data_IF_230192251957
#
_entry.id   IF_230192251957
#
_cell.length_a   1.000
_cell.length_b   1.000
_cell.length_c   1.000
_cell.angle_alpha   90.00
_cell.angle_beta   90.00
_cell.angle_gamma   90.00
#
_symmetry.space_group_name_H-M   'P 1'
#
loop_
_entity.id
_entity.type
_entity.pdbx_description
1 polymer ?
#
# COMPACT_ATOMS: atom_id res chain seq x y z
N UNK A 1 -0.23 6.08 -20.06
CA UNK A 1 0.52 4.56 -19.73
C UNK A 1 0.00 4.83 -18.37
N UNK A 2 -0.16 3.58 -17.74
CA UNK A 2 -0.20 3.54 -16.11
C UNK A 2 1.09 3.19 -15.50
N UNK A 3 1.22 3.33 -14.77
CA UNK A 3 2.38 2.99 -13.90
C UNK A 3 2.10 1.96 -12.81
N UNK A 4 2.94 0.78 -12.54
CA UNK A 4 2.65 0.43 -11.28
C UNK A 4 3.38 0.86 -10.19
N UNK A 5 2.92 1.47 -9.21
CA UNK A 5 3.30 2.24 -8.12
C UNK A 5 3.28 1.64 -6.32
N UNK A 6 4.28 1.67 -6.05
CA UNK A 6 4.35 0.45 -4.72
C UNK A 6 4.08 1.63 -3.43
N UNK A 7 2.99 1.87 -2.54
CA UNK A 7 3.56 2.18 -1.64
C UNK A 7 3.43 1.22 -0.12
N UNK A 8 4.51 2.08 0.64
CA UNK A 8 4.81 1.23 1.51
C UNK A 8 4.52 1.68 2.68
N UNK A 9 3.62 1.00 3.49
CA UNK A 9 3.41 2.12 4.47
C UNK A 9 3.97 1.78 6.33
N UNK A 10 5.03 2.63 6.40
CA UNK A 10 6.12 2.21 7.18
C UNK A 10 5.97 2.96 8.76
N UNK A 11 5.66 4.41 8.69
CA UNK A 11 5.64 5.21 9.96
C UNK A 11 3.99 5.35 10.04
N UNK A 12 3.48 6.51 8.56
CA UNK A 12 2.25 6.47 9.44
C UNK A 12 1.44 6.05 8.03
N UNK A 13 0.71 5.08 8.67
CA UNK A 13 -0.15 4.17 8.13
C UNK A 13 -1.48 4.90 7.35
N UNK A 14 -2.13 5.89 7.87
CA UNK A 14 -3.19 6.41 7.68
C UNK A 14 -2.81 6.96 6.40
N UNK A 15 -1.56 8.43 6.41
CA UNK A 15 -1.47 8.86 5.36
C UNK A 15 -0.97 7.87 4.03
N UNK A 16 -0.20 6.78 4.26
CA UNK A 16 -0.10 5.65 3.12
C UNK A 16 -1.29 5.46 2.55
N UNK A 17 -2.29 5.29 3.50
CA UNK A 17 -3.56 4.42 2.84
C UNK A 17 -4.18 5.55 1.79
N UNK A 18 -4.12 7.28 2.68
CA UNK A 18 -4.78 8.29 1.38
C UNK A 18 -4.18 8.59 0.22
N UNK A 19 -2.58 7.99 0.63
CA UNK A 19 -1.80 8.36 -0.58
C UNK A 19 -2.07 7.72 -1.93
N UNK A 20 -1.95 5.81 -0.68
CA UNK A 20 -2.81 5.00 -2.44
C UNK A 20 -4.03 5.39 -2.76
N UNK A 21 -5.26 5.74 -2.13
CA UNK A 21 -6.30 6.26 -2.72
C UNK A 21 -6.08 7.37 -3.78
N UNK A 22 -5.59 8.24 -3.48
CA UNK A 22 -5.09 9.25 -4.42
C UNK A 22 -4.27 9.05 -5.10
N UNK A 23 -3.76 8.03 -5.44
CA UNK A 23 -3.01 7.77 -6.21
C UNK A 23 -3.65 6.69 -7.90
N UNK A 24 -4.77 6.14 -7.05
CA UNK A 24 -5.46 5.34 -7.42
C UNK A 24 -6.42 6.20 -8.70
N UNK A 25 -6.94 7.51 -8.17
CA UNK A 25 -8.47 8.08 -8.52
C UNK A 25 -6.94 8.82 -10.06
N UNK A 26 -5.86 9.29 -10.30
CA UNK A 26 -4.93 9.32 -11.25
C UNK A 26 -4.63 8.26 -11.94
N UNK A 27 -5.46 7.70 -12.44
CA UNK A 27 -5.61 6.36 -12.79
C UNK A 27 -4.04 5.51 -13.06
N UNK A 28 -3.78 5.50 -11.98
CA UNK A 28 -2.45 4.80 -11.96
C UNK A 28 -2.50 2.92 -11.48
N UNK A 29 -1.84 2.09 -11.73
CA UNK A 29 -1.68 0.66 -10.77
C UNK A 29 -1.10 0.93 -9.83
N UNK A 30 -1.81 0.55 -8.30
CA UNK A 30 -1.30 0.68 -6.79
C UNK A 30 -1.51 -0.47 -6.35
N UNK A 31 0.04 -0.62 -5.58
CA UNK A 31 -0.29 -1.98 -4.56
C UNK A 31 0.68 -1.35 -3.51
N UNK A 32 -0.20 -1.78 -1.98
CA UNK A 32 -0.02 -1.15 -0.80
C UNK A 32 0.34 -2.02 0.10
N UNK A 33 1.79 -2.38 0.34
CA UNK A 33 2.41 -2.76 1.45
C UNK A 33 2.94 -2.04 2.57
N UNK A 34 2.03 -2.82 3.59
CA UNK A 34 2.08 -2.15 5.24
C UNK A 34 3.09 -3.03 5.81
N UNK A 35 4.29 -2.33 6.77
CA UNK A 35 4.80 -3.13 7.40
C UNK A 35 4.49 -2.58 8.85
N UNK A 36 4.22 -3.97 9.27
CA UNK A 36 3.44 -4.38 10.70
C UNK A 36 1.74 -3.74 10.69
N UNK A 37 1.09 -4.13 11.55
CA UNK A 37 -0.60 -3.87 11.63
C UNK A 37 -0.68 -2.43 11.83
N UNK A 38 -1.86 -2.53 10.65
CA UNK A 38 -2.49 -0.73 10.66
C UNK A 38 -3.26 -0.36 11.80
N UNK A 39 -3.64 -1.31 12.59
CA UNK A 39 -4.56 -0.64 13.69
C UNK A 39 -6.18 -1.41 13.40
N UNK A 40 -6.60 -0.54 14.14
CA UNK A 40 -8.31 -0.64 13.70
C UNK A 40 -9.29 0.76 13.88
N UNK A 41 -8.65 1.56 13.91
CA UNK A 41 -9.02 3.48 14.11
C UNK A 41 -9.90 3.40 12.89
N UNK A 42 -11.22 4.00 12.91
CA UNK A 42 -11.94 4.15 11.93
C UNK A 42 -11.62 4.80 10.74
N UNK A 43 -10.78 5.44 10.57
CA UNK A 43 -9.81 6.42 9.81
C UNK A 43 -9.18 5.57 9.11
N UNK A 44 -8.47 4.23 9.21
CA UNK A 44 -8.13 3.14 8.79
C UNK A 44 -9.23 1.93 8.29
N UNK A 45 -9.77 1.97 8.61
CA UNK A 45 -10.93 1.16 7.77
C UNK A 45 -12.20 1.75 7.28
N UNK A 46 -12.01 3.06 7.09
CA UNK A 46 -12.37 3.90 5.94
C UNK A 46 -12.01 3.56 4.89
N UNK A 47 -10.15 4.28 4.67
CA UNK A 47 -9.38 4.27 3.69
C UNK A 47 -8.90 2.93 3.08
N UNK A 48 -9.18 1.37 4.04
CA UNK A 48 -9.38 0.46 3.62
C UNK A 48 -10.70 -0.17 2.88
N UNK A 49 -11.90 0.42 3.10
CA UNK A 49 -12.87 0.28 2.53
C UNK A 49 -12.92 0.68 0.95
N UNK A 50 -12.12 2.12 0.60
CA UNK A 50 -12.10 2.43 -0.41
C UNK A 50 -11.39 2.04 -1.05
N UNK A 51 -10.25 1.22 -0.61
CA UNK A 51 -8.85 0.48 -1.83
C UNK A 51 -9.37 -1.00 -1.79
N UNK A 52 -10.58 -1.31 -0.85
CA UNK A 52 -11.55 -2.79 -1.80
C UNK A 52 -12.09 -2.35 -3.15
N UNK A 53 -13.04 -1.17 -2.49
CA UNK A 53 -13.97 -0.90 -3.34
C UNK A 53 -13.00 -0.62 -5.09
N UNK A 54 -11.59 -0.10 -4.61
CA UNK A 54 -10.82 0.40 -6.35
C UNK A 54 -9.79 -0.82 -6.07
N UNK A 55 -10.17 -2.27 -5.45
CA UNK A 55 -9.32 -3.61 -6.37
C UNK A 55 -7.62 -2.92 -6.10
N UNK A 56 -7.36 -2.69 -5.10
CA UNK A 56 -5.93 -1.75 -4.72
C UNK A 56 -5.36 -3.57 -3.43
N UNK A 57 -4.36 -4.16 -4.42
CA UNK A 57 -4.15 -5.11 -3.46
C UNK A 57 -3.65 -4.36 -2.52
N UNK A 58 -3.48 -4.97 -1.18
CA UNK A 58 -3.27 -4.58 0.13
C UNK A 58 -2.87 -5.91 0.76
N UNK A 59 -1.13 -5.12 1.33
CA UNK A 59 -0.84 -6.38 1.97
C UNK A 59 -0.09 -6.13 3.19
N UNK A 60 -0.61 -7.01 4.86
CA UNK A 60 0.12 -6.90 5.82
C UNK A 60 1.14 -7.42 5.82
N UNK A 61 2.49 -6.81 6.11
CA UNK A 61 3.75 -7.86 6.07
C UNK A 61 4.35 -7.63 7.82
N UNK A 62 3.85 -8.56 8.33
CA UNK A 62 4.50 -8.68 10.06
C UNK A 62 5.44 -10.19 10.36
N UNK A 63 5.46 -10.87 9.09
CA UNK A 63 6.66 -12.00 9.15
C UNK A 63 7.70 -11.57 8.32
N UNK A 64 8.91 -11.54 9.62
CA UNK A 64 10.00 -10.70 8.79
C UNK A 64 10.45 -11.50 7.69
N UNK A 65 10.62 -13.00 7.94
CA UNK A 65 11.42 -13.31 6.91
C UNK A 65 10.39 -13.37 5.22
N UNK A 66 9.42 -13.66 5.64
CA UNK A 66 8.21 -13.65 4.07
C UNK A 66 8.42 -12.20 4.02
N UNK A 67 8.60 -11.24 5.00
CA UNK A 67 8.22 -9.83 4.31
C UNK A 67 9.01 -8.94 3.43
N UNK A 68 10.57 -9.66 4.01
CA UNK A 68 11.70 -9.15 2.70
C UNK A 68 11.15 -10.00 1.61
N UNK A 69 11.11 -11.23 1.47
CA UNK A 69 11.50 -11.48 -0.11
C UNK A 69 9.64 -10.81 -0.70
N UNK A 70 9.12 -10.70 -0.57
CA UNK A 70 7.48 -9.65 -0.91
C UNK A 70 8.10 -8.67 -1.66
N UNK A 71 8.66 -7.88 -0.31
CA UNK A 71 8.84 -6.43 0.05
C UNK A 71 9.90 -5.89 -1.44
N UNK A 72 11.11 -7.30 -1.70
CA UNK A 72 11.87 -7.32 -2.67
C UNK A 72 11.16 -7.59 -4.01
N UNK A 73 10.50 -8.42 -4.08
CA UNK A 73 9.75 -8.82 -5.45
C UNK A 73 9.04 -7.50 -5.48
N UNK A 74 8.18 -6.99 -5.02
CA UNK A 74 7.22 -5.73 -5.19
C UNK A 74 7.88 -4.33 -5.94
N UNK A 75 9.06 -4.38 -4.99
CA UNK A 75 9.92 -3.36 -5.60
C UNK A 75 10.49 -3.25 -6.93
N UNK A 76 11.14 -5.03 -7.42
CA UNK A 76 10.97 -4.83 -8.77
C UNK A 76 10.18 -4.67 -9.84
N UNK A 77 8.74 -4.96 -9.00
CA UNK A 77 7.49 -5.23 -10.23
C UNK A 77 7.32 -3.50 -10.39
N UNK A 78 7.76 -2.50 -9.47
CA UNK A 78 7.35 -1.12 -9.76
C UNK A 78 7.82 -0.40 -10.51
N UNK A 79 7.18 0.72 -10.83
CA UNK A 79 8.12 1.90 -11.79
C UNK A 79 8.14 3.09 -10.70
N UNK A 80 7.86 2.70 -9.74
CA UNK A 80 7.60 3.90 -8.37
C UNK A 80 7.75 3.90 -7.26
N UNK A 81 8.29 4.12 -6.14
CA UNK A 81 7.96 3.42 -5.06
C UNK A 81 7.71 5.12 -3.83
N UNK A 82 6.93 4.78 -2.87
CA UNK A 82 6.53 5.48 -2.01
C UNK A 82 6.51 5.58 -0.64
N UNK A 83 7.46 5.77 0.55
CA UNK A 83 7.46 5.15 1.80
C UNK A 83 7.25 6.03 2.49
N UNK A 84 6.42 5.68 3.15
CA UNK A 84 5.13 6.88 4.20
C UNK A 84 5.09 6.54 5.39
#
# INVERSE_FOLDING_TARGET
>A
MKKNILVIAKNNKVEALRVAVGLVLLNDTVKLDALGDLGDSPQVQEQIEVLEFADVPLEVLDDRSSRMDKLARDLIDSDAVYVI
#
